data_IF_406377900587
#
_entry.id   IF_406377900587
#
_cell.length_a   1.000
_cell.length_b   1.000
_cell.length_c   1.000
_cell.angle_alpha   90.00
_cell.angle_beta   90.00
_cell.angle_gamma   90.00
#
_symmetry.space_group_name_H-M   'P 1'
#
loop_
_entity.id
_entity.type
_entity.pdbx_description
1 polymer ?
#
# COMPACT_ATOMS: atom_id res chain seq x y z
N UNK A 1 -19.17 -35.67 -0.45
CA UNK A 1 -17.79 -35.52 -1.10
C UNK A 1 -17.95 -34.01 -2.72
N UNK A 2 -18.65 -33.30 -2.02
CA UNK A 2 -18.65 -31.78 -2.75
C UNK A 2 -18.95 -30.72 -1.89
N UNK A 3 -20.20 -30.85 -1.31
CA UNK A 3 -20.66 -29.97 -0.50
C UNK A 3 -19.52 -29.42 0.33
N UNK A 4 -19.15 -30.00 1.17
CA UNK A 4 -17.92 -29.76 2.38
C UNK A 4 -17.35 -28.62 2.34
N UNK A 5 -16.39 -28.94 0.71
CA UNK A 5 -15.35 -28.14 0.20
C UNK A 5 -16.07 -27.14 -0.18
N UNK A 6 -17.27 -26.40 -0.44
CA UNK A 6 -17.68 -25.91 -1.01
C UNK A 6 -17.71 -24.59 0.28
N UNK A 7 -18.20 -25.37 1.31
CA UNK A 7 -18.74 -24.84 2.64
C UNK A 7 -17.35 -23.74 3.00
N UNK A 8 -15.95 -24.88 2.94
CA UNK A 8 -14.86 -24.61 3.42
C UNK A 8 -14.48 -23.10 2.44
N UNK A 9 -14.41 -23.17 1.32
CA UNK A 9 -13.84 -22.53 0.38
C UNK A 9 -14.37 -21.06 0.23
N UNK A 10 -16.00 -20.80 0.75
CA UNK A 10 -16.92 -19.75 1.60
C UNK A 10 -16.00 -18.88 2.86
N UNK A 11 -16.15 -19.87 3.54
CA UNK A 11 -15.23 -19.46 4.70
C UNK A 11 -13.90 -19.08 4.36
N UNK A 12 -12.89 -19.77 3.55
CA UNK A 12 -11.74 -18.88 3.11
C UNK A 12 -12.10 -17.77 2.95
N UNK A 13 -12.91 -17.88 1.64
CA UNK A 13 -13.05 -16.12 1.25
C UNK A 13 -13.32 -15.08 2.25
N UNK A 14 -14.65 -15.36 3.07
CA UNK A 14 -14.58 -14.33 3.62
C UNK A 14 -14.22 -14.31 5.03
N UNK A 15 -12.81 -15.40 5.27
CA UNK A 15 -11.98 -15.27 6.07
C UNK A 15 -10.72 -14.00 6.27
N UNK A 16 -10.79 -14.50 5.00
CA UNK A 16 -9.64 -13.45 3.95
C UNK A 16 -9.85 -11.68 4.23
N UNK A 17 -11.22 -11.57 4.07
CA UNK A 17 -11.87 -10.24 4.20
C UNK A 17 -11.96 -9.88 5.68
N UNK A 18 -12.09 -10.45 6.27
CA UNK A 18 -12.26 -10.34 7.72
C UNK A 18 -11.24 -10.27 8.62
N UNK A 19 -9.67 -11.23 7.74
CA UNK A 19 -8.30 -10.70 8.05
C UNK A 19 -8.14 -9.44 7.93
N UNK A 20 -8.36 -8.98 6.83
CA UNK A 20 -8.41 -7.82 6.27
C UNK A 20 -8.63 -6.22 7.27
N UNK A 21 -9.94 -6.32 7.59
CA UNK A 21 -10.52 -5.34 8.16
C UNK A 21 -10.29 -5.39 9.82
N UNK A 22 -10.18 -6.70 10.58
CA UNK A 22 -9.93 -6.80 11.65
C UNK A 22 -8.99 -7.64 12.23
N UNK A 23 -7.75 -7.68 11.16
CA UNK A 23 -6.35 -8.23 11.64
C UNK A 23 -5.28 -6.85 12.13
N UNK A 24 -4.24 -7.50 12.51
CA UNK A 24 -3.34 -6.24 12.72
C UNK A 24 -3.14 -5.59 12.05
N UNK A 25 -3.31 -4.32 12.46
CA UNK A 25 -2.82 -2.98 11.32
C UNK A 25 -1.80 -3.18 10.44
N UNK A 26 -1.38 -3.69 9.08
CA UNK A 26 -0.45 -3.65 8.25
C UNK A 26 0.06 -2.30 7.93
N UNK A 27 0.20 -1.15 8.60
CA UNK A 27 0.30 0.04 8.54
C UNK A 27 2.02 -0.28 8.60
N UNK A 28 2.56 -0.78 7.49
CA UNK A 28 4.21 -0.41 7.11
C UNK A 28 4.52 0.86 6.36
N UNK A 29 4.27 2.08 7.12
CA UNK A 29 4.20 3.58 7.23
C UNK A 29 5.22 3.20 8.30
N UNK A 30 6.61 3.69 7.31
CA UNK A 30 7.91 3.93 8.21
C UNK A 30 7.36 5.19 9.18
N UNK A 31 7.62 4.82 10.65
CA UNK A 31 7.32 5.22 11.85
C UNK A 31 7.92 7.31 11.82
N UNK A 32 8.97 7.19 10.70
CA UNK A 32 9.73 8.40 10.29
C UNK A 32 9.11 8.76 8.77
N UNK A 33 8.30 9.31 8.90
CA UNK A 33 8.55 9.46 7.02
C UNK A 33 9.24 10.39 6.49
N UNK A 34 10.52 9.92 5.58
CA UNK A 34 11.08 10.98 4.93
C UNK A 34 10.91 11.03 3.70
N UNK A 35 10.66 12.40 3.61
CA UNK A 35 9.94 12.57 2.04
C UNK A 35 10.89 12.22 1.14
N UNK A 36 10.65 12.03 -0.12
CA UNK A 36 11.50 11.24 -1.10
C UNK A 36 12.42 12.20 -1.85
N UNK A 37 11.71 13.77 -1.86
CA UNK A 37 12.16 14.78 -2.56
C UNK A 37 12.17 16.02 -1.26
N UNK A 38 13.95 15.97 -1.05
CA UNK A 38 13.90 17.30 -1.08
C UNK A 38 14.42 17.85 -2.77
N UNK A 39 13.92 17.92 -3.59
CA UNK A 39 13.91 18.15 -4.44
C UNK A 39 14.48 19.48 -4.48
N UNK A 40 16.08 19.42 -5.42
CA UNK A 40 16.12 20.89 -5.56
C UNK A 40 15.33 21.73 -6.02
N UNK A 41 15.54 23.07 -5.23
CA UNK A 41 14.52 23.81 -5.55
C UNK A 41 15.16 23.87 -6.77
N UNK A 42 13.70 24.11 -7.44
CA UNK A 42 13.23 24.74 -8.53
C UNK A 42 14.32 26.01 -9.24
N UNK A 43 15.75 25.52 -10.00
CA UNK A 43 16.90 26.99 -10.13
C UNK A 43 16.24 27.35 -11.45
N UNK A 44 15.22 28.69 -11.27
CA UNK A 44 15.21 29.85 -12.74
C UNK A 44 16.11 29.99 -13.66
N UNK A 45 17.65 30.02 -12.77
CA UNK A 45 19.02 30.82 -13.70
C UNK A 45 19.15 29.83 -14.52
N UNK A 46 19.07 28.23 -14.64
CA UNK A 46 19.46 27.21 -15.24
C UNK A 46 18.98 27.09 -16.30
N UNK A 47 17.41 27.08 -16.66
CA UNK A 47 16.94 27.33 -17.99
C UNK A 47 16.88 28.53 -18.53
N UNK A 48 17.39 29.57 -18.27
CA UNK A 48 18.11 30.59 -19.02
C UNK A 48 19.05 30.63 -20.53
N UNK A 49 20.14 29.67 -19.61
CA UNK A 49 21.47 29.62 -20.23
C UNK A 49 21.14 28.02 -21.58
N UNK A 50 20.49 27.84 -21.64
CA UNK A 50 19.77 26.44 -22.44
C UNK A 50 18.58 26.82 -23.37
N UNK A 51 18.39 28.08 -23.44
CA UNK A 51 17.46 28.69 -24.72
C UNK A 51 18.40 29.46 -25.61
#
# INVERSE_FOLDING_TARGET
>A
MTIFNQVENAFQFIGKGMARLFGPDDNTYPETGVQPFTGDPYDKVKQRHDM
#
